data_IF_680411907448
#
_entry.id   IF_680411907448
#
_cell.length_a   1.000
_cell.length_b   1.000
_cell.length_c   1.000
_cell.angle_alpha   90.00
_cell.angle_beta   90.00
_cell.angle_gamma   90.00
#
_symmetry.space_group_name_H-M   'P 1'
#
loop_
_entity.id
_entity.type
_entity.pdbx_description
1 polymer ?
#
# COMPACT_ATOMS: atom_id res chain seq x y z
N UNK A 1 -0.63 -13.81 6.13
CA UNK A 1 -1.00 -15.24 5.70
C UNK A 1 -2.66 -15.25 5.27
N UNK A 2 -3.51 -14.54 5.39
CA UNK A 2 -5.03 -14.82 4.89
C UNK A 2 -5.67 -14.32 3.29
N UNK A 3 -4.34 -13.49 3.20
CA UNK A 3 -4.36 -12.26 1.89
C UNK A 3 -3.38 -12.90 1.15
N UNK A 4 -2.39 -12.98 1.02
CA UNK A 4 -1.09 -13.14 0.71
C UNK A 4 -0.83 -14.13 -0.45
N UNK A 5 -0.37 -13.46 -1.72
CA UNK A 5 -0.53 -14.43 -2.51
C UNK A 5 0.32 -16.13 -2.77
N UNK A 6 1.54 -15.45 -2.40
CA UNK A 6 2.72 -16.45 -1.55
C UNK A 6 2.13 -17.89 -0.58
N UNK A 7 1.00 -17.02 0.46
CA UNK A 7 0.40 -18.00 0.85
C UNK A 7 -0.17 -19.01 0.66
N UNK A 8 -0.71 -19.14 -0.72
CA UNK A 8 -2.01 -20.07 -1.62
C UNK A 8 -1.42 -21.12 -1.04
N UNK A 9 -0.30 -21.83 -1.41
CA UNK A 9 0.06 -23.26 -1.07
C UNK A 9 0.03 -23.63 0.54
N UNK A 10 0.55 -23.03 1.59
CA UNK A 10 0.69 -23.04 2.98
C UNK A 10 -0.91 -22.99 3.67
N UNK A 11 -1.96 -22.70 2.84
CA UNK A 11 -3.55 -22.52 3.41
C UNK A 11 -4.09 -23.86 2.53
N UNK A 12 -3.43 -24.19 1.41
CA UNK A 12 -3.97 -25.63 1.09
C UNK A 12 -3.52 -26.36 1.97
N UNK A 13 -2.08 -26.50 2.26
CA UNK A 13 -1.54 -27.69 2.61
C UNK A 13 -2.01 -27.65 4.31
N UNK A 14 -2.89 -26.48 4.80
CA UNK A 14 -3.03 -26.48 6.13
C UNK A 14 -4.84 -27.15 6.01
N UNK A 15 -5.20 -27.22 4.78
CA UNK A 15 -6.80 -27.60 5.28
C UNK A 15 -6.49 -28.96 4.16
N UNK A 16 -5.58 -29.62 3.90
CA UNK A 16 -5.18 -30.95 3.60
C UNK A 16 -5.32 -31.71 4.95
N UNK A 17 -4.26 -31.19 5.65
CA UNK A 17 -3.78 -32.17 6.98
C UNK A 17 -4.64 -31.61 8.41
N UNK A 18 -5.79 -30.64 8.44
CA UNK A 18 -6.90 -30.32 9.09
C UNK A 18 -8.26 -30.71 8.85
N UNK A 19 -8.82 -31.24 9.28
CA UNK A 19 -10.12 -31.52 8.79
C UNK A 19 -11.29 -30.20 9.50
N UNK A 20 -10.52 -29.17 11.08
CA UNK A 20 -10.90 -28.57 11.48
C UNK A 20 -9.95 -27.39 11.53
N UNK A 21 -9.90 -26.13 10.80
CA UNK A 21 -9.56 -24.83 11.19
C UNK A 21 -10.24 -23.68 11.85
N UNK A 22 -9.80 -23.69 13.08
CA UNK A 22 -10.83 -22.34 14.09
C UNK A 22 -9.24 -20.89 13.24
N UNK A 23 -10.14 -19.84 12.80
CA UNK A 23 -9.21 -18.87 12.79
C UNK A 23 -9.71 -17.67 14.10
N UNK A 24 -9.25 -17.02 14.65
CA UNK A 24 -9.70 -15.59 15.83
C UNK A 24 -8.60 -14.27 15.55
N UNK A 25 -9.37 -13.70 15.45
CA UNK A 25 -9.01 -12.40 14.91
C UNK A 25 -8.95 -11.65 16.88
N UNK A 26 -8.59 -10.60 16.61
CA UNK A 26 -8.89 -9.57 18.21
C UNK A 26 -8.91 -8.26 17.75
N UNK A 27 -9.77 -7.69 18.61
CA UNK A 27 -10.16 -6.04 18.77
C UNK A 27 -9.14 -5.40 19.42
N UNK A 28 -8.27 -6.32 20.57
CA UNK A 28 -7.21 -5.62 21.13
C UNK A 28 -5.80 -5.72 20.66
N UNK A 29 -4.85 -5.32 21.35
CA UNK A 29 -3.40 -5.54 20.89
C UNK A 29 -3.26 -6.27 21.24
N UNK A 30 -3.16 -7.85 20.82
CA UNK A 30 -1.95 -9.20 22.12
C UNK A 30 -0.48 -8.29 22.50
N UNK A 31 0.05 -8.05 21.82
CA UNK A 31 1.78 -7.86 21.54
C UNK A 31 1.55 -5.95 21.54
N UNK A 32 1.78 -5.60 22.78
CA UNK A 32 2.33 -3.54 22.88
C UNK A 32 2.67 -3.38 22.05
N UNK A 33 3.64 -4.12 21.73
CA UNK A 33 5.04 -3.66 20.72
C UNK A 33 5.13 -3.64 19.50
N UNK A 34 4.04 -4.42 18.75
CA UNK A 34 3.73 -4.84 17.35
C UNK A 34 2.51 -3.15 16.90
N UNK A 35 2.76 -1.95 16.81
CA UNK A 35 1.61 -1.34 16.62
C UNK A 35 1.34 -1.12 15.54
N UNK A 36 -0.19 -1.28 15.02
CA UNK A 36 -0.43 -1.59 13.53
C UNK A 36 0.02 -2.65 12.71
N UNK A 37 -0.09 -4.06 13.57
CA UNK A 37 -0.25 -5.07 13.36
C UNK A 37 -0.98 -5.97 13.89
N UNK A 38 -2.16 -6.53 13.30
CA UNK A 38 -3.10 -7.46 13.36
C UNK A 38 -2.62 -8.32 13.97
N UNK A 39 -3.02 -9.34 14.98
CA UNK A 39 -2.85 -10.57 15.04
C UNK A 39 -3.74 -11.63 14.66
N UNK A 40 -3.10 -12.96 14.49
CA UNK A 40 -4.28 -13.87 14.46
C UNK A 40 -3.76 -15.30 15.15
N UNK A 41 -4.71 -15.94 15.40
CA UNK A 41 -4.74 -17.18 16.03
C UNK A 41 -5.37 -18.25 15.39
N UNK A 42 -4.44 -19.46 14.95
CA UNK A 42 -4.83 -20.27 14.05
C UNK A 42 -5.00 -21.83 14.76
N UNK A 43 -5.87 -22.06 15.03
CA UNK A 43 -5.98 -23.56 15.71
C UNK A 43 -6.50 -24.75 14.62
N UNK A 44 -5.62 -25.92 14.76
CA UNK A 44 -5.76 -27.00 13.21
C UNK A 44 -6.18 -27.89 14.55
N UNK A 45 -7.29 -28.83 14.02
CA UNK A 45 -7.58 -30.23 14.47
C UNK A 45 -7.23 -31.51 13.34
N UNK A 46 -6.59 -32.18 13.48
CA UNK A 46 -6.45 -33.27 12.67
C UNK A 46 -7.20 -34.11 12.38
N UNK A 47 -8.18 -34.57 13.13
CA UNK A 47 -9.28 -35.10 13.04
C UNK A 47 -10.75 -34.71 14.11
N UNK A 48 -11.89 -33.89 13.30
CA UNK A 48 -12.91 -33.32 14.08
C UNK A 48 -14.23 -34.21 13.57
N UNK A 49 -15.38 -34.34 14.46
CA UNK A 49 -15.84 -34.09 14.27
C UNK A 49 -17.53 -33.28 13.33
N UNK A 50 -16.95 -31.99 13.41
CA UNK A 50 -17.59 -30.60 12.54
C UNK A 50 -15.87 -30.15 12.10
N UNK A 51 -15.93 -30.70 10.86
CA UNK A 51 -15.09 -30.52 9.46
C UNK A 51 -15.63 -28.99 9.05
N UNK A 52 -14.35 -28.45 9.09
CA UNK A 52 -14.29 -26.66 8.26
C UNK A 52 -13.75 -26.40 8.50
N UNK A 53 -13.99 -24.68 8.13
CA UNK A 53 -13.38 -23.80 8.68
C UNK A 53 -14.38 -22.50 9.52
N UNK A 54 -13.85 -22.12 10.77
CA UNK A 54 -14.76 -21.61 11.53
C UNK A 54 -14.08 -20.61 12.13
N UNK A 55 -14.59 -19.21 12.13
CA UNK A 55 -13.91 -17.99 12.38
C UNK A 55 -14.79 -17.38 13.63
N UNK A 56 -13.69 -16.40 13.95
CA UNK A 56 -14.33 -15.98 15.66
C UNK A 56 -13.74 -14.65 15.87
N UNK A 57 -14.04 -13.33 15.71
CA UNK A 57 -13.56 -12.04 16.17
C UNK A 57 -13.65 -11.99 17.80
N UNK A 58 -13.14 -11.64 18.55
CA UNK A 58 -12.76 -12.09 20.09
C UNK A 58 -12.57 -10.09 20.46
N UNK A 59 -14.05 -9.57 21.11
CA UNK A 59 -13.29 -8.16 21.79
C UNK A 59 -12.24 -7.80 22.69
N UNK A 60 -12.15 -8.82 23.63
CA UNK A 60 -11.22 -8.97 24.72
C UNK A 60 -10.48 -10.09 24.85
N UNK A 61 -9.41 -10.25 25.25
CA UNK A 61 -8.62 -11.35 25.35
C UNK A 61 -9.23 -12.24 26.05
N UNK A 62 -9.32 -11.19 27.76
CA UNK A 62 -10.32 -12.23 28.65
C UNK A 62 -11.61 -12.94 28.39
N UNK A 63 -11.67 -12.54 27.09
CA UNK A 63 -13.34 -13.67 26.87
C UNK A 63 -12.72 -15.20 26.07
N UNK A 64 -11.66 -14.76 25.35
CA UNK A 64 -11.13 -16.27 25.10
C UNK A 64 -10.56 -17.10 26.35
N UNK A 65 -9.80 -16.70 27.41
CA UNK A 65 -9.92 -17.25 28.46
C UNK A 65 -10.77 -17.77 28.95
N UNK A 66 -12.24 -17.50 29.03
CA UNK A 66 -13.11 -17.90 29.76
C UNK A 66 -14.39 -18.77 28.71
N UNK A 67 -13.74 -18.87 27.63
CA UNK A 67 -14.53 -19.40 26.32
C UNK A 67 -15.72 -18.61 26.14
N UNK A 68 -15.69 -17.45 26.43
CA UNK A 68 -16.57 -16.45 26.04
C UNK A 68 -16.87 -16.21 24.58
N UNK A 69 -17.34 -17.16 23.82
CA UNK A 69 -17.09 -16.87 21.80
C UNK A 69 -18.14 -17.44 21.21
N UNK A 70 -18.73 -17.51 20.08
CA UNK A 70 -19.13 -18.33 19.61
C UNK A 70 -18.61 -18.17 17.73
N UNK A 71 -17.79 -19.69 17.26
CA UNK A 71 -17.63 -19.93 16.17
C UNK A 71 -18.21 -19.90 15.32
N UNK A 72 -18.33 -18.96 14.28
CA UNK A 72 -18.90 -19.41 13.37
C UNK A 72 -18.11 -20.09 11.86
N UNK A 73 -19.51 -20.66 11.48
CA UNK A 73 -18.57 -21.57 10.54
C UNK A 73 -19.11 -20.93 8.90
N UNK A 74 -17.77 -20.84 8.32
CA UNK A 74 -18.03 -20.39 6.63
C UNK A 74 -17.78 -21.79 5.74
N UNK A 75 -18.25 -21.98 5.38
CA UNK A 75 -18.63 -23.12 4.51
C UNK A 75 -18.05 -22.96 2.92
N UNK A 76 -17.88 -21.14 2.52
CA UNK A 76 -17.13 -21.30 1.67
C UNK A 76 -15.91 -20.90 1.33
N UNK A 77 -15.04 -21.14 2.49
CA UNK A 77 -13.53 -20.70 2.50
C UNK A 77 -12.75 -21.82 2.53
N UNK A 78 -13.16 -22.63 1.10
CA UNK A 78 -12.73 -23.59 0.57
C UNK A 78 -11.50 -23.04 -0.51
N UNK A 79 -11.88 -21.72 -1.16
CA UNK A 79 -10.94 -20.97 -1.98
C UNK A 79 -10.14 -20.40 -1.46
N UNK A 80 -9.09 -19.50 -2.41
CA UNK A 80 -7.81 -19.17 -2.44
C UNK A 80 -7.42 -17.61 -0.93
N UNK A 81 -8.46 -17.68 -0.97
CA UNK A 81 -8.25 -16.54 0.05
C UNK A 81 -9.04 -16.51 1.28
N UNK A 82 -8.68 -16.43 2.54
CA UNK A 82 -9.71 -16.86 3.62
C UNK A 82 -9.40 -15.17 3.93
N UNK A 83 -10.23 -14.39 3.35
CA UNK A 83 -10.42 -12.81 3.52
C UNK A 83 -12.24 -12.27 3.71
N UNK A 84 -12.84 -13.27 3.60
CA UNK A 84 -14.03 -13.09 3.39
C UNK A 84 -14.90 -13.89 4.68
N UNK A 85 -13.56 -14.52 5.76
CA UNK A 85 -14.50 -14.52 7.45
C UNK A 85 -14.86 -13.90 8.15
N UNK A 86 -15.30 -12.81 7.73
CA UNK A 86 -15.86 -11.86 8.74
C UNK A 86 -17.61 -11.33 8.41
N UNK A 87 -17.56 -12.63 6.88
CA UNK A 87 -19.00 -12.20 6.14
C UNK A 87 -19.99 -13.41 6.53
N UNK A 88 -21.43 -13.01 6.44
CA UNK A 88 -21.84 -14.16 6.50
C UNK A 88 -22.37 -14.63 5.08
N UNK A 89 -23.26 -15.85 5.36
CA UNK A 89 -23.21 -17.07 4.13
C UNK A 89 -23.79 -16.02 3.30
N UNK A 90 -24.74 -15.49 3.11
CA UNK A 90 -25.85 -15.05 2.55
C UNK A 90 -24.89 -13.24 1.89
N UNK A 91 -24.57 -12.67 2.42
CA UNK A 91 -23.13 -11.71 2.51
C UNK A 91 -22.11 -12.00 1.08
N UNK A 92 -21.75 -13.26 1.45
CA UNK A 92 -20.84 -13.80 0.64
C UNK A 92 -21.68 -14.15 -0.94
N UNK A 93 -22.75 -15.06 -1.29
CA UNK A 93 -23.98 -15.12 -2.07
C UNK A 93 -24.06 -13.98 -2.90
N UNK A 94 -24.48 -12.82 -2.35
CA UNK A 94 -24.68 -11.61 -2.87
C UNK A 94 -23.27 -11.41 -3.45
N UNK A 95 -22.03 -11.06 -3.04
CA UNK A 95 -20.70 -11.06 -3.58
C UNK A 95 -20.83 -11.37 -4.38
N UNK A 96 -20.89 -12.94 -5.04
CA UNK A 96 -20.43 -13.63 -5.80
C UNK A 96 -21.67 -13.14 -7.08
N UNK A 97 -22.64 -13.27 -6.80
CA UNK A 97 -23.25 -12.49 -7.91
C UNK A 97 -23.64 -11.41 -8.31
N UNK A 98 -22.63 -10.48 -7.58
CA UNK A 98 -22.52 -9.30 -7.64
C UNK A 98 -20.85 -9.05 -8.93
N UNK A 99 -20.42 -10.20 -8.37
CA UNK A 99 -18.79 -10.13 -8.99
C UNK A 99 -19.38 -10.93 -10.35
N UNK A 100 -20.84 -11.58 -10.83
CA UNK A 100 -20.90 -11.85 -12.00
C UNK A 100 -22.16 -10.58 -13.08
N UNK A 101 -22.31 -9.42 -12.41
CA UNK A 101 -22.81 -8.76 -12.92
C UNK A 101 -22.44 -7.41 -12.59
N UNK A 102 -21.42 -6.79 -12.22
CA UNK A 102 -20.13 -5.50 -12.42
C UNK A 102 -19.55 -5.92 -12.92
N UNK A 103 -18.99 -4.85 -13.60
CA UNK A 103 -17.62 -4.51 -13.63
C UNK A 103 -16.49 -4.27 -12.54
N UNK A 104 -15.48 -4.83 -13.10
CA UNK A 104 -14.13 -3.88 -11.63
C UNK A 104 -14.06 -2.91 -12.01
N UNK A 105 -12.63 -2.39 -11.16
CA UNK A 105 -11.87 -1.09 -11.42
C UNK A 105 -11.21 -1.59 -12.37
N UNK A 106 -10.45 -2.49 -12.43
CA UNK A 106 -9.42 -3.30 -13.45
C UNK A 106 -9.77 -3.07 -14.84
N UNK A 107 -11.70 -3.14 -15.21
CA UNK A 107 -11.81 -3.38 -16.20
C UNK A 107 -12.02 -2.03 -16.84
N UNK A 108 -11.45 -0.44 -16.46
CA UNK A 108 -11.69 1.21 -16.28
C UNK A 108 -10.32 1.61 -16.50
N UNK A 109 -9.52 0.90 -15.53
CA UNK A 109 -8.24 1.79 -15.54
C UNK A 109 -7.14 0.39 -14.96
N UNK A 110 -5.68 1.35 -15.13
CA UNK A 110 -4.68 0.36 -14.72
C UNK A 110 -4.08 0.69 -12.99
N UNK A 111 -3.34 -0.25 -12.55
CA UNK A 111 -3.26 0.48 -11.28
C UNK A 111 -1.75 -0.36 -11.11
N UNK A 112 -0.52 0.53 -10.75
CA UNK A 112 1.20 -0.16 -10.79
C UNK A 112 1.18 1.00 -9.06
N UNK A 113 1.90 0.12 -8.18
CA UNK A 113 2.93 0.55 -7.27
C UNK A 113 3.64 1.74 -7.89
N UNK A 114 3.53 3.00 -6.85
CA UNK A 114 4.47 4.32 -6.94
C UNK A 114 5.78 3.72 -6.83
N UNK A 115 6.83 4.46 -6.76
CA UNK A 115 8.41 4.66 -6.66
C UNK A 115 8.78 4.03 -5.90
N UNK A 116 9.65 3.53 -5.69
CA UNK A 116 10.28 2.48 -4.34
C UNK A 116 11.69 2.99 -4.18
N UNK A 117 11.48 4.10 -3.43
CA UNK A 117 12.97 4.81 -2.94
C UNK A 117 14.42 4.06 -2.16
N UNK A 118 13.64 2.91 -1.50
CA UNK A 118 14.18 2.31 -0.78
C UNK A 118 14.65 3.13 0.57
N UNK A 119 14.70 4.64 0.62
CA UNK A 119 15.09 5.40 1.89
C UNK A 119 14.24 6.87 1.19
N UNK A 120 13.06 7.24 1.31
CA UNK A 120 12.84 8.22 0.84
C UNK A 120 12.88 9.47 1.82
N UNK A 121 13.25 9.27 2.55
CA UNK A 121 13.85 9.99 3.74
C UNK A 121 15.31 10.81 3.33
N UNK A 122 16.06 10.10 2.43
CA UNK A 122 17.39 10.40 1.62
C UNK A 122 16.92 10.86 0.13
N UNK A 123 16.34 10.36 -0.84
CA UNK A 123 15.81 10.35 -1.99
C UNK A 123 14.97 11.44 -2.58
N UNK A 124 13.90 11.89 -1.27
CA UNK A 124 13.03 12.87 -1.28
C UNK A 124 13.40 13.87 -0.95
N UNK A 125 13.69 15.26 -1.05
CA UNK A 125 14.32 15.83 -0.41
C UNK A 125 13.22 17.32 -0.76
N UNK A 126 13.60 18.16 -0.06
CA UNK A 126 12.80 19.94 -0.71
C UNK A 126 13.36 21.17 -1.44
N UNK A 127 13.23 22.07 -1.47
CA UNK A 127 13.34 22.57 -2.08
C UNK A 127 14.81 23.50 -1.93
N UNK A 128 14.99 23.20 -0.10
CA UNK A 128 15.99 24.17 0.51
C UNK A 128 17.02 23.37 0.31
N UNK A 129 17.23 21.89 0.50
CA UNK A 129 18.38 20.91 0.14
C UNK A 129 18.22 21.21 -1.57
N UNK A 130 17.31 21.58 -2.32
CA UNK A 130 18.05 21.69 -3.75
C UNK A 130 19.00 22.47 -4.14
N UNK A 131 18.15 23.52 -3.34
CA UNK A 131 19.35 24.50 -3.69
C UNK A 131 20.37 24.51 -3.24
N UNK A 132 20.73 24.04 -1.79
CA UNK A 132 22.17 23.47 -0.89
C UNK A 132 22.72 22.99 -1.83
N UNK A 133 22.86 21.97 -2.48
CA UNK A 133 23.55 21.15 -3.19
C UNK A 133 22.99 21.19 -4.49
N UNK A 134 22.59 22.10 -5.29
CA UNK A 134 22.40 22.68 -6.58
C UNK A 134 22.02 21.42 -7.83
N UNK A 135 20.61 20.53 -7.08
CA UNK A 135 20.35 19.72 -7.42
C UNK A 135 19.27 19.44 -8.83
N UNK A 136 19.22 21.16 -9.28
CA UNK A 136 18.04 21.37 -9.88
C UNK A 136 17.60 20.18 -11.48
N UNK A 137 18.87 20.00 -12.02
CA UNK A 137 19.09 19.31 -12.69
C UNK A 137 18.74 17.50 -12.93
N UNK A 138 18.24 17.32 -11.26
CA UNK A 138 18.60 15.69 -11.31
C UNK A 138 17.39 15.07 -10.35
N UNK A 139 16.24 16.44 -10.22
CA UNK A 139 15.28 16.14 -9.66
C UNK A 139 14.14 16.03 -10.26
N UNK A 140 12.88 15.29 -9.87
CA UNK A 140 11.93 14.77 -10.84
C UNK A 140 10.55 15.71 -9.05
N UNK A 141 9.72 16.44 -9.40
CA UNK A 141 8.35 16.62 -8.70
C UNK A 141 7.75 15.03 -8.35
N UNK A 142 7.45 15.03 -6.62
CA UNK A 142 7.06 13.95 -6.24
C UNK A 142 5.95 13.83 -5.44
N UNK A 143 5.06 13.70 -4.74
CA UNK A 143 3.81 13.34 -3.91
C UNK A 143 4.27 11.83 -2.94
N UNK A 144 4.95 12.34 -1.54
CA UNK A 144 5.30 11.29 -0.67
C UNK A 144 4.29 10.55 0.27
N UNK A 145 3.26 11.43 0.43
CA UNK A 145 2.41 11.21 1.78
C UNK A 145 0.73 11.11 1.50
N UNK A 146 -0.47 10.38 1.55
CA UNK A 146 -2.01 11.16 0.93
C UNK A 146 -1.98 11.86 2.07
N UNK A 147 -1.14 12.16 3.48
CA UNK A 147 -2.03 13.39 4.40
C UNK A 147 -1.41 14.70 3.43
N UNK A 148 -0.57 14.98 2.56
CA UNK A 148 0.18 16.12 1.87
C UNK A 148 -1.09 16.59 0.84
N UNK A 149 -2.00 15.73 0.42
CA UNK A 149 -3.43 15.59 0.32
C UNK A 149 -4.69 15.95 0.59
N UNK A 150 -4.85 16.96 1.28
CA UNK A 150 -5.61 16.91 2.28
C UNK A 150 -7.26 17.55 2.15
N UNK A 151 -8.25 17.18 2.15
CA UNK A 151 -9.49 17.97 2.00
C UNK A 151 -9.75 18.53 0.29
N UNK A 152 -9.09 17.49 -0.84
CA UNK A 152 -9.42 17.43 -1.97
C UNK A 152 -9.20 16.47 -2.71
N UNK A 153 -9.81 16.15 -3.32
CA UNK A 153 -10.10 15.37 -4.33
C UNK A 153 -9.20 15.39 -5.81
N UNK A 154 -8.42 16.44 -5.75
CA UNK A 154 -7.71 16.70 -7.18
C UNK A 154 -5.94 17.71 -6.01
N UNK A 155 -4.90 17.17 -7.01
CA UNK A 155 -3.86 17.79 -6.70
C UNK A 155 -3.27 19.00 -7.45
N UNK A 156 -3.63 20.17 -7.69
CA UNK A 156 -3.46 20.89 -8.87
C UNK A 156 -1.81 21.36 -8.48
N UNK A 157 -1.99 22.45 -9.46
CA UNK A 157 -0.37 23.20 -8.97
C UNK A 157 -0.31 23.79 -8.20
N UNK A 158 -1.30 24.87 -7.86
CA UNK A 158 -1.38 25.52 -6.66
C UNK A 158 -0.84 24.62 -5.12
N UNK A 159 -1.75 23.64 -5.32
CA UNK A 159 -2.07 22.66 -3.88
C UNK A 159 -0.25 22.27 -3.33
N UNK A 160 0.24 22.01 -4.64
CA UNK A 160 1.50 21.41 -5.04
C UNK A 160 2.46 22.70 -4.67
N UNK A 161 2.53 23.63 -5.04
CA UNK A 161 3.13 25.24 -4.65
C UNK A 161 3.16 24.95 -3.00
N UNK A 162 1.70 25.13 -3.09
CA UNK A 162 1.93 25.42 -1.37
C UNK A 162 2.80 24.05 -0.48
N UNK A 163 2.61 23.07 -1.21
CA UNK A 163 3.71 21.81 -0.52
C UNK A 163 5.37 22.16 -0.29
N UNK A 164 5.92 22.76 -1.14
CA UNK A 164 7.08 23.74 -1.78
C UNK A 164 7.40 24.83 -0.49
N UNK A 165 6.18 25.67 -0.77
CA UNK A 165 6.77 26.75 -0.18
C UNK A 165 6.39 26.55 1.73
N UNK A 166 5.81 25.43 2.16
CA UNK A 166 6.03 24.85 3.76
C UNK A 166 7.51 23.85 3.83
N UNK A 167 7.99 23.74 2.48
CA UNK A 167 8.90 23.08 2.52
C UNK A 167 9.36 21.57 2.90
N UNK A 168 7.81 21.04 2.50
CA UNK A 168 7.63 19.23 2.30
C UNK A 168 8.69 18.91 1.35
N UNK A 169 9.22 17.65 1.21
CA UNK A 169 9.76 17.06 0.79
C UNK A 169 9.11 16.65 -0.40
N UNK A 170 9.41 17.10 -1.64
CA UNK A 170 8.64 17.02 -3.12
C UNK A 170 9.45 16.77 -3.82
N UNK A 171 10.82 16.46 -4.04
CA UNK A 171 11.72 16.26 -4.71
C UNK A 171 12.45 14.98 -4.82
N UNK A 172 12.42 14.30 -6.04
CA UNK A 172 12.54 13.00 -6.20
C UNK A 172 13.97 12.99 -6.74
N UNK A 173 15.11 12.38 -6.43
CA UNK A 173 16.23 12.93 -6.89
C UNK A 173 16.92 11.81 -7.55
N UNK A 174 16.42 11.80 -8.97
CA UNK A 174 16.27 10.85 -9.87
C UNK A 174 17.51 10.70 -11.05
N UNK A 175 18.56 10.26 -10.08
CA UNK A 175 19.87 9.99 -10.39
C UNK A 175 19.48 9.02 -11.89
N UNK A 176 20.80 8.80 -12.78
CA UNK A 176 20.39 7.17 -14.19
C UNK A 176 21.67 7.06 -14.12
N UNK A 177 22.03 6.12 -15.32
CA UNK A 177 23.30 5.31 -15.38
C UNK A 177 23.97 6.64 -16.34
N UNK A 178 22.76 7.70 -17.05
CA UNK A 178 23.84 8.75 -17.65
C UNK A 178 24.12 9.93 -17.18
N UNK A 179 24.09 9.92 -15.82
CA UNK A 179 24.09 10.86 -15.05
C UNK A 179 25.64 11.32 -14.55
N UNK A 180 26.50 12.10 -15.12
CA UNK A 180 27.47 12.66 -14.35
C UNK A 180 28.09 12.70 -13.55
N UNK A 181 28.75 12.19 -12.60
CA UNK A 181 29.15 12.24 -10.91
C UNK A 181 30.60 12.57 -10.96
N UNK A 182 30.92 14.44 -11.00
CA UNK A 182 32.37 14.66 -10.87
C UNK A 182 32.22 14.73 -9.42
N UNK A 183 34.05 14.24 -8.88
CA UNK A 183 34.27 14.70 -7.69
C UNK A 183 34.13 16.15 -7.13
N UNK A 184 34.06 16.58 -5.99
CA UNK A 184 33.92 17.69 -5.68
C UNK A 184 33.07 18.76 -5.84
N UNK A 185 31.97 17.80 -6.79
CA UNK A 185 30.88 18.96 -6.87
C UNK A 185 29.61 19.22 -5.50
N UNK A 186 29.04 20.12 -5.58
CA UNK A 186 27.54 19.52 -4.75
C UNK A 186 26.67 18.27 -4.55
N UNK A 187 26.57 18.11 -6.12
CA UNK A 187 26.07 16.53 -6.17
C UNK A 187 26.92 15.57 -5.33
N UNK A 188 28.15 15.31 -5.36
CA UNK A 188 29.31 14.25 -4.93
C UNK A 188 29.08 14.44 -3.39
N UNK A 189 28.89 15.68 -2.57
CA UNK A 189 29.20 16.24 -1.04
C UNK A 189 28.03 15.33 -0.90
N UNK A 190 26.52 15.88 -1.42
CA UNK A 190 25.10 15.49 -1.31
C UNK A 190 25.33 13.28 -1.18
N UNK A 191 25.84 13.26 -2.52
CA UNK A 191 26.61 11.37 -2.39
C UNK A 191 27.04 10.93 -1.08
N UNK A 192 28.01 11.80 -0.61
CA UNK A 192 28.81 11.10 0.45
C UNK A 192 28.32 11.12 2.03
N UNK A 193 26.77 12.30 2.00
CA UNK A 193 26.39 12.00 2.96
C UNK A 193 25.14 10.53 3.49
N UNK A 194 25.01 10.52 1.98
CA UNK A 194 24.31 8.99 1.74
C UNK A 194 24.81 7.97 2.08
N UNK A 195 26.16 7.78 2.40
CA UNK A 195 27.16 6.80 2.38
C UNK A 195 27.77 7.06 4.05
N UNK A 196 28.03 8.37 4.03
CA UNK A 196 27.92 8.41 5.64
C UNK A 196 26.68 7.92 6.57
N UNK A 197 25.22 8.30 5.88
CA UNK A 197 24.35 7.32 6.60
C UNK A 197 23.89 6.14 6.22
N UNK A 198 25.28 5.35 5.87
CA UNK A 198 24.91 3.89 5.08
C UNK A 198 23.39 3.50 4.30
N UNK A 199 23.07 4.50 3.68
CA UNK A 199 22.14 4.16 2.68
C UNK A 199 22.52 3.19 1.57
N UNK A 200 23.59 3.27 0.60
CA UNK A 200 24.08 2.13 0.40
C UNK A 200 24.02 0.63 0.52
N UNK A 201 23.97 1.04 2.09
CA UNK A 201 24.52 -0.56 2.45
C UNK A 201 22.96 -1.21 2.84
N UNK A 202 21.75 -0.12 2.56
CA UNK A 202 20.29 -0.76 3.06
C UNK A 202 19.92 -2.33 1.66
N UNK A 203 19.41 -3.11 2.20
CA UNK A 203 19.28 -4.13 1.12
C UNK A 203 18.40 -4.14 -0.17
N UNK A 204 17.64 -3.04 -0.48
CA UNK A 204 17.26 -2.35 -1.38
C UNK A 204 18.19 -1.54 -2.10
N UNK A 205 19.17 -0.75 -2.00
CA UNK A 205 20.40 0.14 -2.78
C UNK A 205 21.66 -0.54 -2.69
N UNK A 206 21.59 -1.51 -2.04
CA UNK A 206 22.99 -2.45 -2.25
C UNK A 206 22.97 -3.06 -3.74
N UNK A 207 21.92 -3.71 -3.55
CA UNK A 207 21.30 -4.70 -4.70
C UNK A 207 21.53 -3.84 -6.22
N UNK A 208 21.46 -2.25 -6.03
CA UNK A 208 21.57 -1.76 -7.49
C UNK A 208 23.27 -1.56 -7.92
N UNK A 209 22.81 -1.26 -9.32
CA UNK A 209 24.03 -1.13 -10.00
C UNK A 209 24.68 -0.13 -9.42
N UNK A 210 24.33 1.25 -9.00
CA UNK A 210 24.64 2.25 -8.47
C UNK A 210 23.52 2.72 -7.49
N UNK A 211 23.74 2.63 -6.36
CA UNK A 211 23.02 2.69 -5.04
C UNK A 211 22.45 3.72 -5.08
N UNK A 212 22.59 5.23 -6.03
CA UNK A 212 22.34 6.32 -5.76
C UNK A 212 21.22 6.36 -6.94
N UNK A 213 20.87 5.54 -7.82
CA UNK A 213 19.85 5.14 -9.03
C UNK A 213 18.99 4.78 -8.18
N UNK A 214 17.76 5.55 -8.55
CA UNK A 214 15.92 5.07 -7.94
C UNK A 214 15.39 4.50 -9.12
N UNK A 215 15.30 3.00 -9.17
CA UNK A 215 14.67 2.20 -10.52
C UNK A 215 13.25 2.45 -10.64
N UNK A 216 12.68 2.61 -11.71
CA UNK A 216 11.56 2.49 -12.59
C UNK A 216 10.77 3.86 -12.04
N UNK A 217 11.61 4.69 -12.63
CA UNK A 217 11.02 6.00 -12.44
C UNK A 217 10.68 6.58 -14.08
N UNK A 218 9.10 6.05 -13.87
CA UNK A 218 8.19 6.23 -14.81
C UNK A 218 7.31 7.59 -15.05
N UNK A 219 6.86 8.05 -15.73
CA UNK A 219 5.69 8.93 -16.40
C UNK A 219 4.99 9.37 -14.97
N UNK A 220 4.30 10.81 -14.90
CA UNK A 220 3.21 10.90 -13.86
C UNK A 220 2.14 9.93 -14.31
N UNK A 221 1.15 9.58 -13.56
CA UNK A 221 -0.15 8.61 -13.92
C UNK A 221 -1.33 10.36 -13.68
N UNK A 222 -2.27 9.78 -14.16
CA UNK A 222 -3.66 10.85 -14.06
C UNK A 222 -4.26 10.47 -12.53
N UNK A 223 -3.95 9.58 -11.59
CA UNK A 223 -4.69 9.50 -10.82
C UNK A 223 -3.44 8.97 -9.45
N UNK A 224 -3.89 9.36 -7.80
CA UNK A 224 -3.38 8.35 -6.91
C UNK A 224 -4.00 7.80 -6.42
N UNK A 225 -4.03 6.45 -6.02
CA UNK A 225 -4.83 5.58 -4.79
C UNK A 225 -3.70 5.72 -3.16
N UNK A 226 -3.94 6.25 -2.17
CA UNK A 226 -2.97 6.14 -1.41
C UNK A 226 -4.13 4.54 -0.66
N UNK A 227 -2.36 4.05 -0.73
CA UNK A 227 -2.82 2.96 0.66
C UNK A 227 -3.27 2.90 1.89
N UNK A 228 -2.88 4.01 2.41
CA UNK A 228 -3.44 4.32 3.54
C UNK A 228 -3.77 5.22 3.99
N UNK A 229 -5.15 4.94 4.52
CA UNK A 229 -6.21 6.26 4.98
C UNK A 229 -6.18 6.26 6.85
N UNK A 230 -6.80 7.13 6.78
CA UNK A 230 -7.24 7.38 8.29
C UNK A 230 -8.70 7.03 9.00
N UNK A 231 -9.58 8.18 7.85
CA UNK A 231 -10.83 7.73 7.86
C UNK A 231 -11.66 7.17 6.73
N UNK A 232 -11.27 7.56 5.48
CA UNK A 232 -11.75 7.52 4.10
C UNK A 232 -10.43 7.70 2.85
N UNK A 233 -11.04 6.29 2.29
CA UNK A 233 -9.69 5.95 1.54
C UNK A 233 -9.95 7.40 -0.02
N UNK A 234 -8.83 7.55 -0.48
CA UNK A 234 -8.11 8.34 -1.22
C UNK A 234 -7.66 8.35 -2.70
N UNK A 235 -8.85 8.33 -3.45
CA UNK A 235 -8.30 8.94 -4.57
C UNK A 235 -7.98 9.86 -5.46
N UNK A 236 -7.02 10.34 -5.74
CA UNK A 236 -7.18 11.69 -5.99
C UNK A 236 -6.42 12.02 -7.38
N UNK A 237 -6.91 12.93 -8.27
CA UNK A 237 -6.64 12.95 -9.43
C UNK A 237 -5.35 13.91 -9.44
N UNK A 238 -4.29 13.51 -10.79
CA UNK A 238 -3.31 14.27 -10.26
C UNK A 238 -2.81 15.34 -11.37
N UNK A 239 -3.39 16.78 -11.18
CA UNK A 239 -3.61 17.83 -12.10
C UNK A 239 -2.01 18.56 -12.01
N UNK A 240 -0.96 18.37 -11.03
CA UNK A 240 0.32 18.79 -10.62
C UNK A 240 1.18 17.68 -11.75
N UNK A 241 1.03 17.20 -12.36
CA UNK A 241 1.54 15.83 -13.29
C UNK A 241 3.06 15.62 -12.42
N UNK A 242 2.87 15.06 -10.92
CA UNK A 242 4.16 14.82 -10.23
C UNK A 242 4.06 13.19 -10.19
N UNK A 243 5.29 12.66 -9.64
CA UNK A 243 5.60 11.29 -9.41
C UNK A 243 4.45 10.89 -8.21
N UNK A 244 4.43 9.54 -7.99
CA UNK A 244 4.17 8.91 -6.39
C UNK A 244 4.80 8.04 -6.15
N UNK A 245 5.47 8.12 -4.67
CA UNK A 245 6.42 7.23 -3.93
C UNK A 245 4.81 4.93 -3.71
N UNK A 246 5.82 4.65 -3.15
CA UNK A 246 5.33 3.41 -3.29
C UNK A 246 3.72 3.67 -1.91
N UNK A 247 3.88 4.20 -1.43
CA UNK A 247 3.23 4.90 -0.43
C UNK A 247 1.34 4.79 -1.24
N UNK A 248 1.36 5.11 -2.21
CA UNK A 248 0.40 5.39 -3.46
C UNK A 248 0.17 4.06 -4.32
N UNK A 249 -0.62 3.75 -5.18
CA UNK A 249 -1.21 3.27 -6.94
C UNK A 249 -0.72 4.44 -7.45
N UNK A 250 -0.92 4.37 -8.44
CA UNK A 250 -0.95 5.49 -9.78
C UNK A 250 -1.59 4.75 -10.22
N UNK A 251 -2.78 5.21 -10.60
CA UNK A 251 -3.84 5.07 -11.57
C UNK A 251 -3.61 5.51 -12.72
N UNK A 252 -3.46 4.89 -14.15
CA UNK A 252 -3.78 5.27 -15.78
C UNK A 252 -5.18 4.12 -15.98
N UNK A 253 -6.29 5.36 -16.74
CA UNK A 253 -6.84 4.88 -17.55
C UNK A 253 -6.74 4.11 -18.46
N UNK A 254 -7.79 3.80 -18.75
CA UNK A 254 -7.89 2.71 -20.11
C UNK A 254 -8.78 3.77 -21.02
N UNK A 255 -8.13 3.27 -22.73
CA UNK A 255 -9.13 4.01 -23.90
C UNK A 255 -10.19 3.92 -23.54
N UNK A 256 -11.17 5.22 -23.85
CA UNK A 256 -12.59 5.58 -23.87
C UNK A 256 -13.29 5.86 -22.25
N UNK A 257 -12.22 5.68 -21.28
CA UNK A 257 -12.56 6.20 -19.61
C UNK A 257 -11.86 7.59 -19.44
N UNK A 258 -12.68 8.36 -18.59
CA UNK A 258 -11.77 9.42 -17.96
C UNK A 258 -11.74 9.96 -16.30
N UNK A 259 -10.97 10.06 -15.75
CA UNK A 259 -10.42 9.73 -14.44
C UNK A 259 -11.27 10.75 -13.78
N UNK A 260 -12.18 11.58 -14.14
CA UNK A 260 -13.14 12.28 -13.48
C UNK A 260 -14.37 11.55 -13.19
N UNK A 261 -14.90 10.96 -13.90
CA UNK A 261 -15.90 9.67 -13.91
C UNK A 261 -15.78 8.81 -13.11
N UNK A 262 -14.53 8.15 -13.33
CA UNK A 262 -13.72 7.25 -11.52
C UNK A 262 -14.02 7.99 -10.59
N UNK A 263 -13.57 8.78 -10.04
CA UNK A 263 -13.63 9.47 -8.92
C UNK A 263 -14.78 10.00 -8.65
N UNK A 264 -15.65 10.75 -9.60
CA UNK A 264 -16.68 11.04 -8.90
C UNK A 264 -17.69 9.69 -8.61
N UNK A 265 -17.29 8.37 -9.22
CA UNK A 265 -18.01 7.46 -8.83
C UNK A 265 -17.20 6.96 -7.62
N UNK A 266 -16.43 6.58 -7.48
CA UNK A 266 -15.81 6.39 -6.15
C UNK A 266 -15.79 7.47 -4.62
N UNK A 267 -16.15 8.64 -4.64
CA UNK A 267 -16.76 8.79 -4.19
C UNK A 267 -18.52 9.30 -3.64
N UNK A 268 -19.20 7.93 -3.50
CA UNK A 268 -20.25 7.57 -3.09
C UNK A 268 -20.34 7.10 -1.76
N UNK A 269 -21.57 7.24 -1.67
CA UNK A 269 -22.36 7.29 0.04
C UNK A 269 -22.09 5.17 0.08
N UNK A 270 -21.92 4.75 -0.82
CA UNK A 270 -21.83 3.30 -1.03
C UNK A 270 -20.67 3.06 -0.86
N UNK A 271 -19.49 4.04 -1.57
CA UNK A 271 -18.10 3.19 -1.53
C UNK A 271 -17.46 3.92 0.02
N UNK A 272 -17.85 5.14 0.26
CA UNK A 272 -17.49 5.93 1.93
C UNK A 272 -18.34 4.98 3.16
#
# INVERSE_FOLDING_TARGET
LLQVKFAAELRELILKEFERVEIFTFNELLFKDCKGQDTLLLIGERKSKDKGIFYCNIDKLADLAKNKFTLAQNVKMKESKWTHHHLETDEIELLEKLKGQLQTIDDYCSSKAGIVTAANDYFIVDANTVEEYSLHDFIRPIIQKGIFVNGSVVLSNEEFQILIDKSKPTYLIALDKNSVIRKNTKLWNYLQIGKDKLIHKRYKTSIRNNWYEVPNIGTPAEAFFFKRCNQYPKLIKNSANVLATDSAYTITMKENFEIENLIFSFYNSVTL
#
